data_IF_034162465328
#
_entry.id   IF_034162465328
#
_cell.length_a   1.000
_cell.length_b   1.000
_cell.length_c   1.000
_cell.angle_alpha   90.00
_cell.angle_beta   90.00
_cell.angle_gamma   90.00
#
_symmetry.space_group_name_H-M   'P 1'
#
loop_
_entity.id
_entity.type
_entity.pdbx_description
1 polymer ?
#
# COMPACT_ATOMS: atom_id res chain seq x y z
N UNK A 1 13.36 -4.43 18.66
CA UNK A 1 12.33 -3.98 18.71
C UNK A 1 11.92 -3.28 17.29
N UNK A 2 11.13 -3.49 16.86
CA UNK A 2 11.05 -2.66 15.90
C UNK A 2 10.28 -1.12 16.14
N UNK A 3 10.85 -0.36 16.01
CA UNK A 3 10.12 0.80 16.57
C UNK A 3 9.03 1.85 15.77
N UNK A 4 9.04 1.29 14.63
CA UNK A 4 7.53 1.67 14.09
C UNK A 4 6.30 1.00 14.19
N UNK A 5 6.13 -0.18 14.72
CA UNK A 5 4.81 -0.58 14.94
C UNK A 5 3.91 0.04 15.00
N UNK A 6 2.94 0.38 14.54
CA UNK A 6 1.62 0.92 15.28
C UNK A 6 1.18 0.87 16.65
N UNK A 7 0.62 1.80 16.81
CA UNK A 7 0.76 1.92 18.37
C UNK A 7 -0.94 0.98 18.69
N UNK A 8 -1.19 0.39 20.03
CA UNK A 8 -2.36 -0.10 20.35
C UNK A 8 -3.68 0.33 19.87
N UNK A 9 -3.71 2.28 20.15
CA UNK A 9 -4.57 2.88 19.52
C UNK A 9 -4.92 3.20 18.56
N UNK A 10 -4.02 3.05 16.92
CA UNK A 10 -4.18 2.98 15.86
C UNK A 10 -4.96 1.22 15.64
N UNK A 11 -4.28 0.35 16.06
CA UNK A 11 -4.68 -0.72 16.12
C UNK A 11 -6.18 -1.01 16.11
N UNK A 12 -6.43 -0.38 17.10
CA UNK A 12 -7.80 -0.63 17.89
C UNK A 12 -8.74 0.37 17.04
N UNK A 13 -8.14 1.38 16.06
CA UNK A 13 -8.95 2.08 15.33
C UNK A 13 -9.34 0.98 14.59
N UNK A 14 -7.96 0.74 13.61
CA UNK A 14 -8.11 -0.23 12.45
C UNK A 14 -9.28 -1.10 12.37
N UNK A 15 -9.23 -2.22 14.04
CA UNK A 15 -10.07 -3.58 13.51
C UNK A 15 -11.50 -2.30 13.87
N UNK A 16 -11.61 -1.30 14.54
CA UNK A 16 -13.01 -0.95 15.10
C UNK A 16 -13.69 0.05 13.56
N UNK A 17 -12.84 0.52 12.36
CA UNK A 17 -13.16 1.45 11.60
C UNK A 17 -13.18 0.47 9.96
N UNK A 18 -12.19 -0.27 10.39
CA UNK A 18 -12.09 -1.44 8.91
C UNK A 18 -11.00 -0.68 7.85
N UNK A 19 -10.55 0.24 8.62
CA UNK A 19 -9.25 1.42 7.84
C UNK A 19 -8.22 2.27 8.56
N UNK A 20 -7.34 2.42 8.47
CA UNK A 20 -6.45 3.67 9.07
C UNK A 20 -5.83 4.42 8.46
N UNK A 21 -5.93 5.68 8.34
CA UNK A 21 -5.70 6.22 7.52
C UNK A 21 -4.02 7.26 8.64
N UNK A 22 -2.60 7.22 7.55
CA UNK A 22 -1.52 7.89 8.39
C UNK A 22 -1.35 9.07 7.28
N UNK A 23 -1.04 9.90 7.78
CA UNK A 23 -0.93 11.03 7.10
C UNK A 23 0.53 11.26 7.17
N UNK A 24 1.38 11.88 6.40
CA UNK A 24 3.09 12.22 6.09
C UNK A 24 4.19 11.15 6.11
N UNK A 25 3.35 9.60 5.70
CA UNK A 25 4.54 8.28 5.88
C UNK A 25 5.30 8.37 5.05
N UNK A 26 5.42 9.41 4.03
CA UNK A 26 6.40 9.00 2.97
C UNK A 26 6.94 10.66 3.03
N UNK A 27 8.69 10.86 2.80
CA UNK A 27 9.00 11.98 2.75
C UNK A 27 8.60 12.60 1.02
N UNK A 28 8.24 13.95 1.51
CA UNK A 28 7.63 14.22 -0.02
C UNK A 28 8.62 14.50 -1.39
N UNK A 29 9.82 14.20 -1.35
CA UNK A 29 11.02 14.17 -2.24
C UNK A 29 10.17 13.04 -2.89
N UNK A 30 10.16 11.83 -1.75
CA UNK A 30 10.20 10.37 -2.08
C UNK A 30 8.96 10.41 -2.71
N UNK A 31 7.80 11.00 -2.47
CA UNK A 31 6.58 10.45 -3.02
C UNK A 31 6.56 11.99 -4.20
N UNK A 32 7.72 13.11 -4.49
CA UNK A 32 6.91 13.37 -5.80
C UNK A 32 7.87 12.69 -6.57
N UNK A 33 9.48 12.09 -6.61
CA UNK A 33 9.63 10.68 -7.16
C UNK A 33 9.03 9.71 -7.74
N UNK A 34 8.34 9.20 -6.75
CA UNK A 34 6.89 8.14 -6.82
C UNK A 34 5.98 8.60 -8.06
N UNK A 35 5.75 9.95 -8.00
CA UNK A 35 4.92 10.39 -8.59
C UNK A 35 5.14 10.30 -10.18
N UNK A 36 6.29 10.83 -10.24
CA UNK A 36 6.93 11.21 -11.68
C UNK A 36 7.27 9.55 -12.10
N UNK A 37 7.86 8.58 -11.36
CA UNK A 37 7.74 7.07 -11.70
C UNK A 37 6.63 6.28 -12.05
N UNK A 38 5.60 6.81 -11.63
CA UNK A 38 3.54 6.26 -11.87
C UNK A 38 3.36 7.21 -12.87
N UNK A 39 3.94 8.22 -13.75
CA UNK A 39 3.66 8.95 -14.86
C UNK A 39 4.42 8.24 -15.67
N UNK A 40 5.74 7.68 -15.70
CA UNK A 40 6.16 7.05 -16.72
C UNK A 40 6.16 5.76 -17.20
N UNK A 41 5.98 5.49 -15.86
CA UNK A 41 6.23 3.24 -15.95
C UNK A 41 4.37 2.90 -15.47
N UNK A 42 3.70 1.98 -16.48
CA UNK A 42 2.95 1.28 -15.91
C UNK A 42 3.40 -0.13 -15.32
N UNK A 43 2.98 0.37 -14.20
CA UNK A 43 3.24 -0.82 -13.09
C UNK A 43 1.92 -1.97 -13.23
N UNK A 44 2.30 -3.21 -13.70
CA UNK A 44 1.56 -4.18 -14.02
C UNK A 44 1.51 -4.93 -13.02
N UNK A 45 0.45 -5.75 -12.82
CA UNK A 45 0.22 -7.19 -11.68
C UNK A 45 1.38 -8.13 -11.51
N UNK A 46 1.21 -8.46 -10.23
CA UNK A 46 2.23 -9.34 -9.70
C UNK A 46 1.93 -10.30 -9.66
N UNK A 47 2.97 -11.21 -9.37
CA UNK A 47 2.61 -12.45 -9.12
C UNK A 47 1.98 -13.02 -7.56
N UNK A 48 0.83 -13.76 -7.16
CA UNK A 48 0.64 -14.05 -6.41
C UNK A 48 1.30 -14.39 -5.63
N UNK A 49 1.53 -13.98 -3.98
CA UNK A 49 3.14 -14.77 -3.59
C UNK A 49 4.08 -14.38 -3.19
N UNK A 50 4.20 -13.45 -4.28
CA UNK A 50 5.81 -12.86 -4.74
C UNK A 50 6.58 -12.38 -3.60
N UNK A 51 8.07 -13.10 -3.39
CA UNK A 51 8.43 -12.07 -2.44
C UNK A 51 8.87 -10.32 -2.19
N UNK A 52 8.98 -9.72 -1.56
CA UNK A 52 8.79 -8.28 -1.25
C UNK A 52 10.13 -7.94 -2.32
N UNK A 53 11.39 -8.40 -2.40
CA UNK A 53 12.86 -8.56 -3.46
C UNK A 53 11.82 -8.56 -4.84
N UNK A 54 11.27 -8.99 -5.36
CA UNK A 54 10.90 -9.46 -6.34
C UNK A 54 9.26 -8.27 -6.60
N UNK A 55 8.62 -7.88 -6.17
CA UNK A 55 7.62 -7.03 -6.01
C UNK A 55 8.11 -5.74 -6.00
N UNK A 56 9.06 -5.12 -5.28
CA UNK A 56 9.35 -3.82 -5.08
C UNK A 56 11.37 -3.63 -5.81
N UNK A 57 11.69 -3.65 -6.53
CA UNK A 57 12.69 -3.79 -7.70
C UNK A 57 13.78 -2.67 -6.48
N UNK A 58 15.19 -2.73 -6.44
CA UNK A 58 15.72 -2.06 -5.43
C UNK A 58 16.28 -0.47 -6.74
N UNK A 59 16.04 0.32 -6.60
CA UNK A 59 15.90 1.48 -7.17
C UNK A 59 15.39 2.22 -7.90
N UNK A 60 13.91 2.03 -7.39
CA UNK A 60 12.81 2.72 -7.43
C UNK A 60 12.04 3.15 -6.65
N UNK A 61 11.25 4.15 -6.58
CA UNK A 61 11.02 5.25 -5.81
C UNK A 61 10.06 4.59 -5.08
N UNK A 62 9.26 3.77 -5.75
CA UNK A 62 7.86 3.08 -5.37
C UNK A 62 8.93 1.98 -4.48
N UNK A 63 9.68 1.44 -4.69
CA UNK A 63 10.02 0.02 -4.10
C UNK A 63 11.02 1.11 -3.20
N UNK A 64 11.99 1.63 -2.65
CA UNK A 64 12.05 2.40 -1.81
C UNK A 64 10.97 2.99 -0.83
N UNK A 65 10.13 3.57 -1.52
CA UNK A 65 9.13 3.79 -0.30
C UNK A 65 8.60 2.72 0.87
N UNK A 66 8.29 1.44 0.03
CA UNK A 66 7.59 0.43 0.63
C UNK A 66 8.81 -0.05 1.52
N UNK A 67 10.12 0.33 1.52
CA UNK A 67 11.34 -0.28 2.44
C UNK A 67 11.37 0.64 3.39
N UNK A 68 10.87 1.75 3.92
CA UNK A 68 10.68 2.85 4.70
C UNK A 68 10.47 2.06 6.36
N UNK A 69 11.29 2.32 7.32
CA UNK A 69 11.10 1.72 8.50
C UNK A 69 9.31 1.77 8.66
N UNK A 70 8.81 2.71 8.66
CA UNK A 70 7.89 2.91 9.63
C UNK A 70 6.78 2.37 8.21
N UNK A 71 6.76 2.07 7.14
CA UNK A 71 5.87 1.65 6.20
C UNK A 71 6.37 0.01 6.02
N UNK A 72 7.48 -0.44 6.33
CA UNK A 72 7.57 -2.00 6.68
C UNK A 72 6.80 -2.07 8.35
N UNK A 73 7.23 -1.34 9.02
CA UNK A 73 6.42 -1.49 10.49
C UNK A 73 4.82 -1.10 10.46
N UNK A 74 4.61 -0.74 9.77
CA UNK A 74 3.18 -0.53 9.40
C UNK A 74 2.19 -1.92 8.87
N UNK A 75 2.84 -2.34 7.90
CA UNK A 75 2.66 -3.79 7.26
C UNK A 75 3.05 -4.87 8.21
N UNK A 76 4.05 -5.01 8.96
CA UNK A 76 4.28 -6.17 10.16
C UNK A 76 3.32 -5.85 11.74
N UNK A 77 2.68 -5.00 11.29
CA UNK A 77 1.61 -4.54 13.02
C UNK A 77 0.67 -5.35 12.65
N UNK A 78 0.04 -5.20 11.20
CA UNK A 78 -0.82 -5.67 10.34
C UNK A 78 -1.24 -7.26 10.18
N UNK A 79 -0.06 -7.62 9.13
CA UNK A 79 0.04 -8.87 8.54
C UNK A 79 1.39 -9.96 8.68
N UNK A 80 1.81 -8.95 9.71
CA UNK A 80 3.10 -10.18 10.48
C UNK A 80 4.61 -9.92 10.22
N UNK A 81 5.46 -10.62 10.12
CA UNK A 81 7.12 -10.40 9.85
C UNK A 81 7.14 -10.65 8.38
N UNK A 82 6.47 -11.93 8.14
CA UNK A 82 6.66 -12.53 6.44
C UNK A 82 5.18 -12.27 6.08
N UNK A 83 5.22 -10.93 5.15
CA UNK A 83 3.86 -10.78 4.25
C UNK A 83 4.14 -11.69 3.22
N UNK A 84 3.13 -12.03 2.09
CA UNK A 84 3.04 -12.18 0.78
C UNK A 84 2.45 -11.10 0.19
N UNK A 85 3.29 -10.70 -0.96
CA UNK A 85 2.43 -9.56 -1.90
C UNK A 85 1.63 -10.53 -2.69
N UNK A 86 0.31 -9.77 -2.82
CA UNK A 86 -0.81 -10.30 -4.13
C UNK A 86 -0.20 -9.30 -5.07
N UNK A 87 -0.46 -8.12 -5.45
CA UNK A 87 -0.48 -7.60 -6.22
C UNK A 87 0.13 -6.13 -5.82
N UNK A 88 0.59 -5.19 -7.16
CA UNK A 88 0.37 -3.82 -6.71
C UNK A 88 -0.12 -3.19 -8.20
N UNK A 89 -0.87 -2.00 -8.33
CA UNK A 89 -0.84 -1.07 -9.23
C UNK A 89 -1.17 0.57 -8.91
N UNK A 90 -0.77 0.75 -10.49
CA UNK A 90 -0.53 2.58 -10.20
C UNK A 90 -1.86 2.48 -11.04
N UNK A 91 -2.85 3.78 -10.53
CA UNK A 91 -3.90 3.99 -10.83
C UNK A 91 -3.92 5.79 -10.84
N UNK A 92 -3.74 5.99 -12.52
CA UNK A 92 -3.79 7.04 -12.44
C UNK A 92 -5.19 8.07 -13.02
N UNK A 93 -6.59 8.49 -12.32
CA UNK A 93 -7.61 8.93 -11.96
C UNK A 93 -7.27 10.14 -13.13
N UNK A 94 -8.09 10.70 -14.01
CA UNK A 94 -7.77 11.55 -14.61
C UNK A 94 -8.98 12.43 -13.96
N UNK A 95 -9.13 13.92 -13.74
CA UNK A 95 -10.09 14.61 -13.84
C UNK A 95 -11.02 15.07 -14.52
N UNK A 96 -12.67 15.16 -14.27
CA UNK A 96 -13.51 15.01 -14.93
C UNK A 96 -14.18 14.06 -15.59
N UNK A 97 -14.11 12.70 -14.94
CA UNK A 97 -15.28 11.38 -14.75
C UNK A 97 -16.01 11.28 -14.24
N UNK A 98 -17.26 11.14 -14.84
CA UNK A 98 -18.23 11.13 -14.38
C UNK A 98 -19.20 9.94 -13.21
N UNK A 99 -18.12 9.19 -13.84
CA UNK A 99 -18.76 8.03 -13.04
C UNK A 99 -17.37 7.46 -12.15
N UNK A 100 -17.25 6.83 -11.09
CA UNK A 100 -16.24 5.70 -10.06
C UNK A 100 -16.32 4.64 -10.51
N UNK A 101 -15.23 3.91 -9.71
CA UNK A 101 -15.36 2.32 -10.55
C UNK A 101 -16.33 2.06 -9.98
N UNK A 102 -17.03 0.87 -10.28
CA UNK A 102 -18.42 0.07 -9.45
C UNK A 102 -17.80 -0.44 -8.46
N UNK A 103 -18.61 -0.65 -7.30
CA UNK A 103 -18.36 -1.09 -5.89
C UNK A 103 -18.00 -3.07 -6.68
N UNK A 104 -16.47 -3.04 -5.61
CA UNK A 104 -16.25 -4.16 -6.03
C UNK A 104 -15.65 -5.00 -4.99
N UNK A 105 -15.04 -5.71 -4.47
CA UNK A 105 -14.03 -6.38 -3.80
C UNK A 105 -13.17 -6.88 -4.23
N UNK A 106 -11.44 -6.36 -3.86
CA UNK A 106 -10.33 -6.05 -4.77
C UNK A 106 -9.81 -7.59 -4.54
N UNK A 107 -10.10 -8.48 -3.30
CA UNK A 107 -9.27 -9.40 -2.69
C UNK A 107 -10.31 -10.89 -3.09
N UNK A 108 -9.68 -11.89 -3.81
CA UNK A 108 -10.18 -13.18 -4.20
C UNK A 108 -9.98 -14.27 -3.46
N UNK A 109 -10.13 -14.10 -1.91
CA UNK A 109 -9.56 -14.91 -0.95
C UNK A 109 -10.27 -15.88 -0.47
N UNK A 110 -9.62 -16.95 -0.35
CA UNK A 110 -10.32 -18.12 -0.52
C UNK A 110 -10.14 -17.68 1.67
N UNK A 111 -11.72 -17.81 2.09
CA UNK A 111 -11.77 -17.68 3.54
C UNK A 111 -12.07 -18.84 4.10
N UNK A 112 -11.62 -19.95 3.56
CA UNK A 112 -11.77 -21.32 4.10
C UNK A 112 -10.76 -21.60 4.84
N UNK A 113 -8.96 -21.24 5.04
CA UNK A 113 -7.87 -21.17 4.77
C UNK A 113 -7.58 -19.99 6.19
N UNK A 114 -8.43 -19.06 7.01
CA UNK A 114 -7.46 -18.22 7.59
C UNK A 114 -6.67 -17.04 6.81
N UNK A 115 -6.45 -16.93 6.03
CA UNK A 115 -5.80 -15.79 5.17
C UNK A 115 -6.25 -14.51 5.78
N UNK A 116 -5.72 -13.58 5.59
CA UNK A 116 -5.86 -12.37 6.26
C UNK A 116 -5.37 -11.02 5.14
N UNK A 117 -6.01 -10.66 4.24
CA UNK A 117 -5.71 -9.51 3.87
C UNK A 117 -5.44 -8.33 3.88
N UNK A 118 -4.88 -7.31 3.60
CA UNK A 118 -4.81 -6.04 3.60
C UNK A 118 -4.41 -4.91 2.04
N UNK A 119 -5.29 -4.15 2.31
CA UNK A 119 -5.05 -3.07 0.77
C UNK A 119 -4.27 -2.29 1.47
N UNK A 120 -3.44 -1.78 0.73
CA UNK A 120 -2.14 -0.68 1.58
C UNK A 120 -1.99 0.53 -0.01
N UNK A 121 -3.01 1.58 0.48
CA UNK A 121 -3.13 2.92 -0.56
C UNK A 121 -2.09 3.74 -0.38
N UNK A 122 -1.48 4.20 -1.13
CA UNK A 122 -0.47 5.54 -1.25
C UNK A 122 -0.82 6.37 -2.03
N UNK A 123 -0.82 7.75 -1.51
CA UNK A 123 -1.36 8.85 -2.38
C UNK A 123 -0.35 9.91 -2.73
N UNK A 124 0.35 9.79 -3.22
CA UNK A 124 1.39 11.14 -3.70
C UNK A 124 1.42 12.68 -3.83
N UNK A 125 0.38 12.68 -3.76
CA UNK A 125 -0.43 13.95 -4.23
C UNK A 125 -1.36 14.33 -3.38
N UNK A 126 -1.29 15.02 -2.95
CA UNK A 126 -2.86 15.96 -1.77
C UNK A 126 -4.47 15.80 -3.15
N UNK A 127 -5.20 15.14 -2.45
CA UNK A 127 -6.20 15.08 -3.20
C UNK A 127 -7.30 16.02 -2.32
N UNK A 128 -7.92 16.81 -3.36
CA UNK A 128 -8.61 18.21 -2.98
C UNK A 128 -9.87 17.50 -2.43
N UNK A 129 -10.81 17.49 -2.04
CA UNK A 129 -11.95 17.54 -1.45
C UNK A 129 -12.90 17.89 -2.78
#
# INVERSE_FOLDING_TARGET
MNEHLISSKQMAQFVASGYLRLDEMVPKELSDACLVEMRDHHFGYLNVGASFEDTWPKGTALGDTFRLPQVQGLIHSLVGPDPLYDHHAAHLVKGGQTRGPDMHQDSVIDFRENYFDIQLSFFPVDTPD
#
